data_IF_888415223596
#
_entry.id   IF_888415223596
#
_cell.length_a   1.000
_cell.length_b   1.000
_cell.length_c   1.000
_cell.angle_alpha   90.00
_cell.angle_beta   90.00
_cell.angle_gamma   90.00
#
_symmetry.space_group_name_H-M   'P 1'
#
loop_
_entity.id
_entity.type
_entity.pdbx_description
1 polymer ?
#
# COMPACT_ATOMS: atom_id res chain seq x y z
N UNK A 1 8.55 17.74 4.91
CA UNK A 1 9.35 16.07 5.58
C UNK A 1 9.57 15.03 4.24
N UNK A 2 10.27 14.24 5.26
CA UNK A 2 10.74 13.48 3.68
C UNK A 2 9.93 12.11 4.15
N UNK A 3 9.70 11.45 2.78
CA UNK A 3 9.61 10.49 2.72
C UNK A 3 10.12 9.37 2.47
N UNK A 4 10.93 8.17 3.03
CA UNK A 4 11.44 7.04 2.60
C UNK A 4 11.39 5.85 2.30
N UNK A 5 11.02 5.17 1.29
CA UNK A 5 10.65 3.72 0.86
C UNK A 5 12.34 2.83 0.88
N UNK A 6 12.00 2.00 1.84
CA UNK A 6 13.07 0.98 1.93
C UNK A 6 12.95 -0.37 1.68
N UNK A 7 13.22 -0.88 1.21
CA UNK A 7 13.34 -2.33 1.12
C UNK A 7 14.49 -3.05 1.98
N UNK A 8 13.82 -3.76 3.37
CA UNK A 8 14.78 -4.27 4.26
C UNK A 8 15.16 -5.35 4.49
N UNK A 9 16.28 -5.92 5.10
CA UNK A 9 15.95 -7.33 5.09
C UNK A 9 16.97 -7.05 6.85
N UNK A 10 16.22 -7.97 7.49
CA UNK A 10 16.49 -7.73 9.03
C UNK A 10 16.43 -9.27 9.76
N UNK A 11 17.27 -9.27 10.47
CA UNK A 11 17.06 -10.74 10.95
C UNK A 11 17.11 -10.95 12.06
N UNK A 12 16.29 -10.06 13.24
CA UNK A 12 15.47 -10.27 13.91
C UNK A 12 13.78 -10.09 13.75
N UNK A 13 13.15 -9.91 12.56
CA UNK A 13 12.09 -9.76 12.37
C UNK A 13 10.89 -11.48 12.11
N UNK A 14 10.62 -11.74 13.13
CA UNK A 14 9.85 -13.06 12.95
C UNK A 14 9.19 -12.98 11.52
N UNK A 15 8.39 -11.95 10.69
CA UNK A 15 7.95 -12.34 9.76
C UNK A 15 8.57 -12.88 8.44
N UNK A 16 10.15 -11.83 8.26
CA UNK A 16 11.06 -12.17 7.36
C UNK A 16 11.01 -13.49 7.29
N UNK A 17 11.90 -14.14 8.20
CA UNK A 17 11.89 -15.34 8.32
C UNK A 17 11.18 -16.44 8.44
N UNK A 18 9.52 -15.88 8.29
CA UNK A 18 8.75 -17.26 7.70
C UNK A 18 8.36 -16.71 6.71
N UNK A 19 8.67 -15.44 5.54
CA UNK A 19 8.67 -15.36 4.25
C UNK A 19 9.68 -16.17 3.82
N UNK A 20 11.04 -16.24 3.93
CA UNK A 20 12.62 -17.27 3.83
C UNK A 20 11.44 -18.84 3.51
N UNK A 21 10.61 -19.50 3.93
CA UNK A 21 10.72 -20.76 3.77
C UNK A 21 9.51 -21.12 3.58
N UNK A 22 8.43 -19.95 3.64
CA UNK A 22 7.03 -20.08 3.08
C UNK A 22 6.62 -18.87 1.86
N UNK A 23 6.23 -19.66 1.12
CA UNK A 23 5.21 -18.52 -0.12
C UNK A 23 4.43 -17.65 0.54
N UNK A 24 4.50 -16.82 1.07
CA UNK A 24 3.24 -16.26 1.66
C UNK A 24 3.36 -14.50 1.95
N UNK A 25 2.96 -13.61 1.97
CA UNK A 25 2.61 -12.06 2.04
C UNK A 25 2.53 -11.79 2.89
N UNK A 26 2.82 -10.75 4.01
CA UNK A 26 2.21 -10.56 4.89
C UNK A 26 1.48 -8.57 4.70
N UNK A 27 0.74 -8.20 4.86
CA UNK A 27 0.37 -6.95 4.39
C UNK A 27 0.21 -6.18 6.01
N UNK A 28 0.74 -5.27 6.24
CA UNK A 28 0.19 -4.78 7.38
C UNK A 28 -1.12 -3.48 6.94
N UNK A 29 -1.81 -3.97 7.97
CA UNK A 29 -3.05 -3.07 7.90
C UNK A 29 -3.47 -2.06 8.67
N UNK A 30 -2.49 -2.30 10.10
CA UNK A 30 -2.49 -1.30 11.31
C UNK A 30 -0.81 -1.94 12.01
N UNK A 31 -0.87 -0.93 12.08
CA UNK A 31 0.39 -1.01 13.15
C UNK A 31 1.05 -0.17 14.63
N UNK A 32 1.15 -0.63 15.63
CA UNK A 32 1.40 0.62 16.55
C UNK A 32 2.11 0.45 17.33
N UNK A 33 3.67 0.88 18.14
CA UNK A 33 4.31 1.11 18.64
C UNK A 33 4.02 1.18 19.73
N UNK A 34 4.21 0.02 20.79
CA UNK A 34 3.98 0.17 22.28
C UNK A 34 5.26 0.78 22.85
N UNK A 35 6.04 2.17 23.42
CA UNK A 35 6.67 2.50 23.75
C UNK A 35 7.15 1.56 25.37
N UNK A 36 5.59 1.55 26.18
CA UNK A 36 5.62 1.24 27.46
C UNK A 36 6.32 -0.29 27.49
N UNK A 37 6.30 -1.04 26.30
CA UNK A 37 6.82 -2.63 26.33
C UNK A 37 7.72 -3.07 25.13
N UNK A 38 8.26 -1.75 24.62
CA UNK A 38 9.35 -1.86 23.09
C UNK A 38 8.66 -2.82 22.33
N UNK A 39 7.66 -3.20 22.14
CA UNK A 39 6.75 -3.87 21.15
C UNK A 39 5.86 -3.09 20.46
N UNK A 40 5.78 -3.88 18.96
CA UNK A 40 4.97 -3.22 18.05
C UNK A 40 4.05 -4.60 17.44
N UNK A 41 2.85 -3.81 17.78
CA UNK A 41 1.67 -4.69 18.18
C UNK A 41 0.76 -4.01 16.40
N UNK A 42 0.75 -5.39 15.76
CA UNK A 42 0.15 -5.30 14.08
C UNK A 42 -0.82 -5.90 13.90
N UNK A 43 -1.81 -5.05 13.14
CA UNK A 43 -2.89 -6.02 12.47
C UNK A 43 -2.59 -6.46 11.09
N UNK A 44 -2.58 -7.38 10.41
CA UNK A 44 -2.14 -7.78 9.38
C UNK A 44 -3.04 -8.93 8.04
N UNK A 45 -3.19 -8.77 6.96
CA UNK A 45 -3.58 -9.81 6.06
C UNK A 45 -2.31 -10.48 5.70
N UNK A 46 -2.39 -11.88 5.80
CA UNK A 46 -2.01 -12.96 5.49
C UNK A 46 -1.74 -13.75 4.33
N UNK A 47 -1.56 -14.05 3.28
CA UNK A 47 -1.37 -14.49 2.10
C UNK A 47 -0.93 -15.46 1.67
N UNK A 48 -1.27 -16.74 1.24
CA UNK A 48 -0.59 -17.64 0.51
C UNK A 48 -1.04 -18.62 -0.79
N UNK A 49 -0.35 -19.18 -1.27
CA UNK A 49 -0.34 -20.05 -2.69
C UNK A 49 -1.77 -20.90 -2.32
N UNK A 50 -1.70 -21.06 -0.70
CA UNK A 50 -2.80 -22.26 -0.42
C UNK A 50 -3.34 -22.20 0.99
N UNK A 51 -4.05 -23.09 1.09
CA UNK A 51 -4.89 -23.36 2.66
C UNK A 51 -3.70 -23.97 3.76
N UNK A 52 -2.72 -24.51 2.88
CA UNK A 52 -1.23 -25.84 3.65
C UNK A 52 -0.62 -24.80 3.76
N UNK A 53 0.19 -24.03 2.65
CA UNK A 53 0.64 -23.01 2.96
C UNK A 53 0.98 -21.92 4.00
N UNK A 54 -0.16 -21.18 3.92
CA UNK A 54 -0.57 -20.54 4.92
C UNK A 54 -0.81 -20.86 6.26
N UNK A 55 -1.22 -22.00 6.44
CA UNK A 55 -1.38 -22.65 7.65
C UNK A 55 0.19 -23.09 8.27
N UNK A 56 1.01 -23.40 7.07
CA UNK A 56 2.61 -23.78 7.70
C UNK A 56 3.15 -22.83 8.28
N UNK A 57 3.18 -21.74 7.26
CA UNK A 57 3.78 -20.29 7.44
C UNK A 57 3.48 -19.79 8.98
N UNK A 58 1.96 -19.75 9.25
CA UNK A 58 1.22 -19.03 10.94
C UNK A 58 1.95 -20.18 11.86
N UNK A 59 2.10 -21.62 11.76
CA UNK A 59 2.75 -22.53 12.54
C UNK A 59 3.56 -21.85 12.83
N UNK A 60 5.01 -22.14 12.34
CA UNK A 60 6.28 -21.44 11.78
C UNK A 60 6.24 -20.27 12.61
N UNK A 61 6.01 -19.42 12.47
CA UNK A 61 5.85 -17.91 12.96
C UNK A 61 5.10 -17.68 14.34
N UNK A 62 4.43 -18.64 14.70
CA UNK A 62 3.62 -19.07 16.14
C UNK A 62 5.10 -19.34 17.25
N UNK A 63 6.36 -19.80 16.49
CA UNK A 63 6.89 -20.36 17.58
C UNK A 63 8.48 -19.63 17.10
N UNK A 64 8.22 -18.71 16.20
CA UNK A 64 9.85 -17.46 16.10
C UNK A 64 9.51 -16.99 17.28
N UNK A 65 11.66 -16.74 18.25
CA UNK A 65 11.77 -16.46 18.98
C UNK A 65 11.28 -15.02 19.40
N UNK A 66 10.69 -14.01 18.82
CA UNK A 66 10.52 -12.31 18.63
C UNK A 66 9.30 -12.34 18.75
N UNK A 67 8.67 -13.69 18.43
CA UNK A 67 7.04 -13.07 18.34
C UNK A 67 6.04 -13.72 20.15
N UNK A 68 5.75 -12.37 21.08
CA UNK A 68 5.24 -11.93 21.64
C UNK A 68 3.91 -13.25 21.48
N UNK A 69 3.06 -12.94 21.20
CA UNK A 69 1.43 -12.89 21.30
C UNK A 69 1.38 -13.24 19.69
N UNK A 70 -0.27 -14.10 19.32
CA UNK A 70 -0.29 -14.53 17.71
C UNK A 70 -1.51 -14.67 17.87
N UNK A 71 -2.81 -14.20 17.54
CA UNK A 71 -4.49 -14.17 17.20
C UNK A 71 -4.63 -14.64 15.62
N UNK A 72 -5.35 -15.47 15.17
CA UNK A 72 -5.64 -15.76 13.90
C UNK A 72 -7.59 -15.22 14.03
N UNK A 73 -7.60 -13.65 13.42
CA UNK A 73 -8.87 -13.35 13.96
C UNK A 73 -10.18 -14.15 12.63
N UNK A 74 -9.31 -13.80 11.24
CA UNK A 74 -10.42 -14.76 10.81
C UNK A 74 -9.48 -15.81 9.48
N UNK A 75 -9.94 -16.63 8.47
CA UNK A 75 -9.38 -17.19 7.57
C UNK A 75 -10.11 -17.33 6.40
N UNK A 76 -9.71 -17.00 5.20
CA UNK A 76 -10.51 -17.59 4.34
C UNK A 76 -9.71 -18.03 3.04
N UNK A 77 -10.45 -18.39 2.38
CA UNK A 77 -9.23 -19.28 1.12
C UNK A 77 -8.07 -18.73 0.72
N UNK A 78 -7.13 -19.59 1.11
CA UNK A 78 -5.58 -18.86 1.03
C UNK A 78 -5.32 -17.50 1.77
N UNK A 79 -5.93 -16.82 2.75
CA UNK A 79 -6.06 -15.92 3.33
C UNK A 79 -6.24 -16.05 4.90
N UNK A 80 -5.72 -15.45 5.86
CA UNK A 80 -5.65 -14.97 7.18
C UNK A 80 -5.75 -14.06 7.63
N UNK A 81 -6.11 -13.35 8.68
CA UNK A 81 -6.38 -11.77 9.46
C UNK A 81 -5.53 -12.44 10.47
N UNK A 82 -4.67 -11.60 10.46
CA UNK A 82 -4.08 -11.82 12.01
C UNK A 82 -3.96 -10.86 13.04
N UNK A 83 -3.66 -10.72 14.06
CA UNK A 83 -3.13 -10.02 15.02
C UNK A 83 -1.87 -10.69 16.28
N UNK A 84 -0.93 -9.50 16.01
CA UNK A 84 0.07 -10.33 16.45
C UNK A 84 1.33 -9.17 17.39
N UNK A 85 2.02 -9.39 18.33
CA UNK A 85 3.22 -8.58 18.78
C UNK A 85 3.74 -9.00 18.96
N UNK A 86 5.32 -8.41 18.73
CA UNK A 86 6.49 -8.69 18.35
C UNK A 86 7.30 -8.04 19.10
N UNK A 87 8.61 -8.33 19.80
CA UNK A 87 9.76 -7.36 20.43
C UNK A 87 10.02 -6.47 18.80
N UNK A 88 10.49 -5.05 19.39
CA UNK A 88 10.82 -3.77 18.83
C UNK A 88 12.18 -4.82 18.13
N UNK A 89 12.34 -4.70 16.59
CA UNK A 89 13.93 -4.70 15.98
C UNK A 89 14.36 -3.92 16.12
N UNK A 90 15.75 -4.03 15.81
CA UNK A 90 16.74 -3.09 15.59
C UNK A 90 16.86 -2.08 15.07
N UNK A 91 16.18 -2.11 13.56
CA UNK A 91 15.83 -1.71 12.45
C UNK A 91 14.67 -0.40 13.30
N UNK A 92 13.53 -1.17 13.77
CA UNK A 92 12.60 0.13 14.09
C UNK A 92 12.68 0.83 15.50
N UNK A 93 13.83 0.60 16.22
CA UNK A 93 14.38 1.00 17.07
C UNK A 93 15.27 2.07 16.58
N UNK A 94 16.02 1.93 15.63
CA UNK A 94 17.25 3.60 14.44
C UNK A 94 16.22 4.15 14.05
N UNK A 95 15.08 3.78 13.51
CA UNK A 95 13.76 5.12 12.90
C UNK A 95 13.40 5.38 14.23
N UNK A 96 12.80 5.10 15.06
CA UNK A 96 12.40 5.81 16.07
C UNK A 96 13.23 7.11 17.44
N UNK A 97 14.01 5.97 17.51
CA UNK A 97 15.42 7.06 17.79
C UNK A 97 15.92 8.49 17.20
N UNK A 98 15.37 8.23 15.74
CA UNK A 98 15.97 9.49 14.97
C UNK A 98 14.84 9.83 14.10
N UNK A 99 13.78 10.05 15.48
CA UNK A 99 12.18 10.59 14.74
C UNK A 99 11.35 10.21 13.88
N UNK A 100 11.86 9.38 13.38
CA UNK A 100 11.18 8.91 12.67
C UNK A 100 9.96 8.26 12.68
N UNK A 101 8.69 8.24 11.58
CA UNK A 101 7.70 7.33 11.79
C UNK A 101 7.28 6.47 10.85
N UNK A 102 5.94 5.83 10.81
CA UNK A 102 5.54 4.79 9.91
C UNK A 102 4.99 5.43 9.06
N UNK A 103 4.43 5.77 7.64
CA UNK A 103 4.23 6.82 7.02
C UNK A 103 3.09 5.70 5.61
N UNK A 104 3.38 4.44 5.69
CA UNK A 104 2.56 3.39 4.65
C UNK A 104 2.79 2.09 5.33
N UNK A 105 1.59 1.10 4.91
CA UNK A 105 1.86 -0.43 5.08
C UNK A 105 2.98 -0.49 4.83
N UNK A 106 3.63 -1.72 5.61
CA UNK A 106 4.41 -3.18 5.39
C UNK A 106 4.14 -4.00 4.50
N UNK A 107 4.74 -4.24 3.65
CA UNK A 107 4.80 -5.39 3.45
C UNK A 107 5.70 -5.96 3.14
N UNK A 108 5.95 -7.74 3.54
CA UNK A 108 6.71 -8.57 4.07
C UNK A 108 6.75 -10.20 3.01
N UNK A 109 7.61 -9.89 2.32
CA UNK A 109 8.12 -11.60 1.31
C UNK A 109 9.04 -11.38 0.85
N UNK A 110 9.24 -12.84 0.23
CA UNK A 110 10.34 -13.03 -0.14
C UNK A 110 12.06 -13.01 0.24
N UNK A 111 11.78 -12.83 2.11
CA UNK A 111 12.76 -12.25 2.98
C UNK A 111 12.78 -11.03 3.08
N UNK A 112 12.20 -10.24 2.35
CA UNK A 112 12.51 -8.44 2.62
C UNK A 112 11.69 -7.93 3.08
N UNK A 113 11.55 -6.41 3.68
CA UNK A 113 10.21 -5.87 3.76
C UNK A 113 9.98 -4.53 3.58
N UNK A 114 8.93 -3.95 2.60
CA UNK A 114 8.66 -2.75 2.12
C UNK A 114 8.38 -1.68 3.29
N UNK A 115 9.10 -0.64 3.30
CA UNK A 115 8.88 0.04 4.93
C UNK A 115 9.00 1.18 3.78
N UNK A 116 7.57 2.19 4.54
CA UNK A 116 7.10 3.63 4.56
C UNK A 116 7.45 4.30 5.48
N UNK A 117 8.68 4.98 5.29
CA UNK A 117 9.23 5.73 6.23
C UNK A 117 8.73 7.62 6.33
N UNK A 118 8.82 8.19 7.45
CA UNK A 118 8.91 9.75 7.51
C UNK A 118 9.49 10.20 8.27
N UNK A 119 10.21 11.56 7.84
CA UNK A 119 10.73 12.07 9.09
C UNK A 119 10.53 14.11 8.52
N UNK A 120 11.12 14.06 9.79
CA UNK A 120 10.24 16.09 9.76
C UNK A 120 11.26 16.88 8.95
N UNK A 121 12.93 16.36 9.33
CA UNK A 121 13.80 16.82 9.49
C UNK A 121 14.89 15.94 8.20
N UNK A 122 15.58 16.24 7.52
CA UNK A 122 16.36 15.91 6.35
C UNK A 122 17.42 15.06 7.48
N UNK A 123 18.08 15.76 8.57
CA UNK A 123 19.15 15.75 9.27
C UNK A 123 18.95 14.25 9.69
N UNK A 124 17.84 13.62 10.51
CA UNK A 124 16.86 12.88 11.27
C UNK A 124 16.77 11.48 10.22
N UNK A 125 16.86 11.62 8.73
CA UNK A 125 16.97 10.87 7.94
C UNK A 125 17.99 10.33 7.52
N UNK A 126 19.16 11.43 7.29
CA UNK A 126 20.54 11.03 7.03
C UNK A 126 21.08 10.44 8.34
N UNK A 127 20.23 10.37 9.58
CA UNK A 127 21.20 9.82 10.57
C UNK A 127 20.63 8.64 10.79
N UNK A 128 19.54 8.33 10.64
CA UNK A 128 18.96 7.06 10.46
C UNK A 128 19.06 6.18 9.88
N UNK A 129 19.76 6.43 8.47
CA UNK A 129 20.12 6.07 7.53
C UNK A 129 21.63 5.46 7.30
N UNK A 130 22.11 6.01 8.03
CA UNK A 130 23.82 6.14 8.21
C UNK A 130 23.73 5.00 9.83
N UNK A 131 23.03 5.02 10.59
CA UNK A 131 22.83 4.14 11.19
C UNK A 131 22.32 2.48 11.76
N UNK A 132 21.13 2.84 10.47
CA UNK A 132 20.60 1.66 9.47
C UNK A 132 22.04 0.71 9.03
N UNK A 133 22.75 1.42 8.49
CA UNK A 133 23.69 1.02 7.50
C UNK A 133 24.59 0.20 8.12
N UNK A 134 24.85 0.15 9.61
CA UNK A 134 25.52 -0.56 10.39
C UNK A 134 25.70 -2.01 10.60
N UNK A 135 24.55 -1.96 10.71
CA UNK A 135 23.77 -3.67 11.18
C UNK A 135 22.17 -4.02 10.79
N UNK A 136 22.18 -3.48 9.26
CA UNK A 136 20.82 -4.18 8.24
C UNK A 136 21.57 -3.70 7.42
N UNK A 137 20.80 -4.54 6.43
CA UNK A 137 20.90 -4.19 4.84
C UNK A 137 19.89 -4.07 4.47
N UNK A 138 19.73 -3.02 3.59
CA UNK A 138 18.55 -2.47 2.74
C UNK A 138 18.52 -1.80 1.30
N UNK A 139 18.06 -1.23 0.77
CA UNK A 139 18.36 -0.42 -0.36
C UNK A 139 17.13 0.52 -0.59
N UNK A 140 17.50 2.00 -0.77
CA UNK A 140 16.42 3.05 -0.84
C UNK A 140 15.57 2.52 -1.83
N UNK A 141 14.72 2.17 -2.56
CA UNK A 141 13.60 2.11 -3.46
C UNK A 141 13.19 3.57 -4.22
N UNK A 142 12.88 4.42 -2.96
CA UNK A 142 12.40 5.66 -3.11
C UNK A 142 12.81 6.70 -2.13
N UNK A 143 13.26 8.15 -2.26
CA UNK A 143 12.99 9.07 -1.80
C UNK A 143 12.35 10.62 -2.10
N UNK A 144 11.72 11.16 -1.65
CA UNK A 144 10.51 12.25 -1.71
C UNK A 144 10.40 13.13 -0.76
N UNK A 145 10.54 14.37 -1.28
CA UNK A 145 10.38 15.42 -0.58
C UNK A 145 8.49 15.61 -0.84
N UNK A 146 7.87 15.67 0.44
CA UNK A 146 6.68 15.91 0.39
C UNK A 146 6.02 17.27 0.98
N UNK A 147 5.23 17.95 0.46
CA UNK A 147 5.01 19.42 1.03
C UNK A 147 3.87 18.76 2.08
N UNK A 148 3.44 20.05 3.47
CA UNK A 148 2.51 19.28 3.93
C UNK A 148 1.07 19.91 3.33
N UNK A 149 1.49 20.50 1.98
CA UNK A 149 -0.01 20.82 1.50
C UNK A 149 -0.64 19.75 0.84
N UNK A 150 0.43 18.75 -0.27
CA UNK A 150 0.25 17.89 -1.31
C UNK A 150 -0.23 17.01 0.09
N UNK A 151 0.63 16.69 1.47
CA UNK A 151 0.11 15.65 2.26
C UNK A 151 -1.43 15.45 2.61
N UNK A 152 -1.73 17.12 3.02
CA UNK A 152 -3.57 17.55 3.03
C UNK A 152 -4.33 17.11 1.85
N UNK A 153 -3.88 17.90 0.31
CA UNK A 153 -4.80 17.34 0.00
C UNK A 153 -5.06 15.90 -0.46
N UNK A 154 -3.96 14.90 -0.47
CA UNK A 154 -3.78 13.01 -0.30
C UNK A 154 -5.18 13.28 0.88
N UNK A 155 -5.06 13.61 2.00
CA UNK A 155 -6.08 13.19 2.83
C UNK A 155 -7.31 13.41 3.19
N UNK A 156 -7.63 14.91 1.81
CA UNK A 156 -8.97 15.30 2.10
C UNK A 156 -9.64 14.32 1.09
N UNK A 157 -8.70 13.76 0.43
CA UNK A 157 -9.11 13.04 -1.37
C UNK A 157 -8.96 11.68 -0.56
N UNK A 158 -8.65 10.84 0.24
CA UNK A 158 -9.29 9.91 0.42
C UNK A 158 -10.54 9.07 -0.19
N UNK A 159 -11.35 10.02 0.62
CA UNK A 159 -12.56 9.25 0.29
C UNK A 159 -12.81 9.12 -1.28
N UNK A 160 -12.56 9.75 -2.06
CA UNK A 160 -12.66 10.27 -3.57
C UNK A 160 -11.77 9.08 -4.24
N UNK A 161 -10.85 8.57 -3.67
CA UNK A 161 -9.94 8.16 -4.43
C UNK A 161 -10.63 6.88 -3.95
N UNK A 162 -11.21 6.07 -2.96
CA UNK A 162 -11.30 4.76 -2.28
C UNK A 162 -12.95 4.88 -3.58
N UNK A 163 -13.81 5.62 -3.56
CA UNK A 163 -14.42 5.84 -4.26
C UNK A 163 -14.55 5.31 -6.36
N UNK A 164 -13.25 5.67 -6.79
CA UNK A 164 -12.67 5.60 -8.02
C UNK A 164 -12.18 4.23 -8.01
N UNK A 165 -11.23 3.72 -6.74
CA UNK A 165 -11.24 2.14 -6.63
C UNK A 165 -12.25 1.29 -6.37
N UNK A 166 -13.54 2.06 -5.95
CA UNK A 166 -14.50 0.84 -5.65
C UNK A 166 -15.29 0.55 -7.07
N UNK A 167 -15.42 1.85 -8.05
CA UNK A 167 -15.30 1.75 -9.74
C UNK A 167 -14.55 0.40 -10.23
N UNK A 168 -13.63 0.60 -10.28
CA UNK A 168 -12.84 -0.97 -10.72
C UNK A 168 -12.88 -1.48 -9.92
N UNK A 169 -13.01 -1.94 -8.80
CA UNK A 169 -13.62 -3.64 -7.89
C UNK A 169 -14.90 -3.86 -8.83
N UNK A 170 -16.19 -2.65 -8.71
CA UNK A 170 -17.42 -3.10 -9.43
C UNK A 170 -17.18 -3.48 -10.92
N UNK A 171 -15.92 -3.67 -11.81
CA UNK A 171 -16.13 -4.35 -12.94
C UNK A 171 -15.98 -5.88 -12.81
N UNK A 172 -16.80 -6.58 -13.50
CA UNK A 172 -16.72 -7.85 -13.90
C UNK A 172 -15.71 -8.55 -14.22
N UNK A 173 -15.56 -10.08 -13.99
CA UNK A 173 -14.27 -10.34 -14.26
C UNK A 173 -13.98 -9.78 -16.09
N UNK A 174 -15.36 -10.33 -17.01
CA UNK A 174 -14.96 -10.57 -18.19
C UNK A 174 -14.59 -8.60 -18.76
N UNK A 175 -15.47 -7.99 -18.18
CA UNK A 175 -15.32 -6.40 -17.93
C UNK A 175 -13.49 -5.75 -18.02
N UNK A 176 -13.59 -6.02 -17.13
CA UNK A 176 -12.09 -5.78 -16.47
C UNK A 176 -10.75 -6.68 -17.06
N UNK A 177 -10.97 -7.97 -17.73
CA UNK A 177 -10.04 -8.48 -19.04
C UNK A 177 -10.11 -7.26 -20.23
N UNK A 178 -11.68 -7.38 -20.63
CA UNK A 178 -11.39 -6.57 -22.33
C UNK A 178 -10.79 -5.12 -22.20
N UNK A 179 -11.10 -5.32 -21.09
CA UNK A 179 -10.46 -2.79 -20.66
C UNK A 179 -9.28 -3.26 -20.43
N UNK A 180 -8.52 -4.28 -19.96
CA UNK A 180 -7.05 -4.12 -19.98
C UNK A 180 -6.60 -4.44 -21.13
N UNK A 181 -7.03 -5.64 -22.21
CA UNK A 181 -6.01 -6.16 -23.18
C UNK A 181 -6.83 -4.98 -24.30
N UNK A 182 -7.64 -4.34 -24.05
CA UNK A 182 -8.16 -3.29 -24.92
C UNK A 182 -7.12 -1.76 -24.74
N UNK A 183 -6.58 -2.03 -23.83
CA UNK A 183 -5.70 -0.79 -23.20
C UNK A 183 -4.28 -1.16 -23.76
N UNK A 184 -4.18 -2.65 -23.29
CA UNK A 184 -2.53 -3.27 -23.94
C UNK A 184 -2.48 -3.01 -25.28
N UNK A 185 -3.67 -3.49 -25.92
CA UNK A 185 -3.34 -3.57 -27.19
C UNK A 185 -3.26 -2.21 -28.28
N UNK A 186 -3.73 -1.12 -27.50
CA UNK A 186 -3.43 -0.06 -28.23
C UNK A 186 -4.94 0.57 -28.86
N UNK A 187 -5.79 -0.33 -28.17
CA UNK A 187 -7.54 0.25 -28.95
C UNK A 187 -7.70 1.08 -29.06
N UNK A 188 -7.31 1.99 -27.50
CA UNK A 188 -7.43 3.81 -27.73
C UNK A 188 -6.80 4.83 -28.12
N UNK A 189 -5.21 4.15 -28.83
CA UNK A 189 -4.66 5.17 -29.28
C UNK A 189 -4.69 5.75 -30.11
N UNK A 190 -3.41 6.83 -30.57
CA UNK A 190 -4.35 7.55 -32.03
C UNK A 190 -2.82 7.25 -32.94
N UNK A 191 -3.17 7.02 -33.98
CA UNK A 191 -3.26 5.67 -34.68
C UNK A 191 -3.89 4.35 -33.69
N UNK A 192 -5.17 4.19 -33.53
CA UNK A 192 -5.43 2.52 -32.88
C UNK A 192 -4.38 1.85 -33.47
N UNK A 193 -3.52 1.00 -32.17
CA UNK A 193 -3.44 -0.28 -32.45
C UNK A 193 -3.85 -1.29 -32.41
N UNK A 194 -4.83 -1.76 -32.39
CA UNK A 194 -5.90 -2.63 -32.36
C UNK A 194 -7.59 -2.27 -32.68
N UNK A 195 -7.82 -3.14 -33.30
CA UNK A 195 -9.56 -2.93 -33.88
C UNK A 195 -10.35 -3.98 -33.07
N UNK A 196 -11.46 -3.61 -33.00
CA UNK A 196 -12.31 -4.32 -31.79
C UNK A 196 -12.87 -6.00 -32.56
N UNK A 197 -12.22 -6.14 -33.84
CA UNK A 197 -12.13 -7.60 -34.13
C UNK A 197 -11.50 -8.26 -34.04
N UNK A 198 -9.79 -7.83 -34.00
CA UNK A 198 -8.79 -8.63 -33.18
C UNK A 198 -9.05 -8.69 -31.55
N UNK A 199 -9.54 -7.71 -31.36
CA UNK A 199 -9.84 -8.45 -29.43
C UNK A 199 -10.97 -9.13 -29.28
N UNK A 200 -12.18 -9.50 -30.86
CA UNK A 200 -13.45 -10.30 -30.35
C UNK A 200 -12.63 -11.41 -30.60
N UNK A 201 -11.73 -11.73 -31.76
CA UNK A 201 -10.94 -12.82 -32.11
C UNK A 201 -9.89 -13.51 -30.74
N UNK A 202 -9.31 -12.55 -30.13
CA UNK A 202 -8.41 -13.12 -28.68
C UNK A 202 -9.28 -13.40 -27.71
N UNK A 203 -10.84 -13.13 -27.40
CA UNK A 203 -11.84 -13.44 -26.22
C UNK A 203 -12.54 -14.72 -27.06
N UNK A 204 -12.83 -14.83 -28.04
CA UNK A 204 -13.42 -15.75 -28.46
C UNK A 204 -14.67 -15.50 -28.95
N UNK A 205 -15.23 -14.20 -28.87
CA UNK A 205 -16.18 -13.63 -28.45
C UNK A 205 -16.72 -12.27 -29.63
N UNK A 206 -18.15 -12.27 -29.82
CA UNK A 206 -18.82 -11.35 -30.71
C UNK A 206 -18.29 -10.12 -30.41
N UNK A 207 -17.68 -9.23 -31.94
CA UNK A 207 -17.69 -7.65 -31.42
C UNK A 207 -18.56 -6.77 -31.11
N UNK A 208 -19.73 -7.30 -31.00
CA UNK A 208 -20.76 -6.53 -30.20
C UNK A 208 -20.69 -6.64 -28.99
N UNK A 209 -20.08 -8.04 -28.54
CA UNK A 209 -19.85 -8.35 -26.92
C UNK A 209 -18.88 -7.54 -26.32
N UNK A 210 -17.43 -7.71 -27.08
CA UNK A 210 -16.39 -6.35 -26.75
C UNK A 210 -16.89 -4.91 -26.56
N UNK A 211 -17.59 -4.98 -27.70
CA UNK A 211 -17.80 -3.30 -27.53
C UNK A 211 -18.95 -3.08 -26.59
N UNK A 212 -19.88 -3.65 -26.13
CA UNK A 212 -20.39 -3.50 -25.11
C UNK A 212 -20.17 -3.56 -23.79
N UNK A 213 -19.01 -4.66 -23.49
CA UNK A 213 -17.56 -4.59 -22.34
C UNK A 213 -17.06 -3.31 -22.09
N UNK A 214 -16.70 -3.17 -23.58
CA UNK A 214 -15.44 -1.62 -23.29
C UNK A 214 -16.40 -0.55 -22.71
N UNK A 215 -17.85 -0.19 -23.49
CA UNK A 215 -18.85 0.85 -22.86
C UNK A 215 -19.13 0.96 -21.33
N UNK A 216 -19.13 -0.49 -20.71
CA UNK A 216 -19.81 -0.91 -19.64
C UNK A 216 -18.63 -0.87 -18.61
N UNK A 217 -17.62 -1.01 -18.89
CA UNK A 217 -16.40 -0.80 -17.96
C UNK A 217 -16.06 0.75 -18.17
N UNK A 218 -15.58 1.32 -19.32
CA UNK A 218 -15.40 2.65 -19.28
C UNK A 218 -16.27 3.79 -18.93
N UNK A 219 -18.30 3.71 -18.71
CA UNK A 219 -18.11 4.35 -17.95
C UNK A 219 -18.43 4.18 -16.61
N UNK A 220 -18.61 2.90 -16.04
CA UNK A 220 -18.07 2.74 -14.72
C UNK A 220 -16.76 3.38 -14.26
N UNK A 221 -15.66 3.65 -15.01
CA UNK A 221 -14.77 4.05 -14.49
C UNK A 221 -14.69 5.84 -14.32
N UNK A 222 -15.70 6.03 -15.73
CA UNK A 222 -15.35 7.63 -15.78
C UNK A 222 -16.56 8.20 -15.18
N UNK A 223 -17.68 7.69 -14.60
CA UNK A 223 -18.44 8.06 -13.54
C UNK A 223 -17.62 8.11 -12.30
N UNK A 224 -16.91 7.10 -11.97
CA UNK A 224 -15.83 8.00 -10.45
C UNK A 224 -14.79 8.81 -10.81
N UNK A 225 -14.39 8.75 -12.07
CA UNK A 225 -13.37 10.09 -12.46
C UNK A 225 -13.92 11.40 -12.49
N UNK A 226 -15.24 11.36 -12.50
CA UNK A 226 -15.59 12.56 -13.22
C UNK A 226 -16.18 13.06 -11.89
N UNK A 227 -16.90 12.41 -10.56
CA UNK A 227 -17.05 12.38 -9.09
C UNK A 227 -16.20 13.13 -8.63
N UNK A 228 -14.81 12.26 -8.90
CA UNK A 228 -13.51 13.07 -7.89
C UNK A 228 -12.99 14.33 -8.78
N UNK A 229 -13.32 14.72 -10.16
CA UNK A 229 -12.90 15.73 -10.80
C UNK A 229 -13.82 16.75 -9.99
N UNK A 230 -14.94 16.55 -9.91
CA UNK A 230 -15.85 18.13 -9.59
C UNK A 230 -15.49 18.11 -8.18
N UNK A 231 -15.38 16.65 -6.98
CA UNK A 231 -14.63 17.04 -5.81
C UNK A 231 -13.49 17.85 -6.05
N UNK A 232 -12.66 17.67 -6.43
CA UNK A 232 -10.98 18.37 -6.36
C UNK A 232 -11.38 19.89 -6.96
N UNK A 233 -12.35 20.44 -7.90
CA UNK A 233 -12.53 21.70 -8.07
C UNK A 233 -13.06 22.27 -7.04
N UNK A 234 -13.94 21.36 -5.92
CA UNK A 234 -14.55 22.00 -4.69
C UNK A 234 -13.90 22.05 -3.50
N UNK A 235 -11.89 22.35 -3.92
CA UNK A 235 -11.55 22.57 -3.22
C UNK A 235 -11.39 23.23 -1.90
N UNK A 236 -10.45 23.27 -1.00
CA UNK A 236 -10.52 23.93 0.47
C UNK A 236 -10.77 25.35 0.87
N UNK A 237 -10.73 26.01 -0.40
CA UNK A 237 -11.10 27.36 -0.59
C UNK A 237 -12.54 27.40 -0.61
N UNK A 238 -13.39 26.61 -1.00
CA UNK A 238 -15.30 26.41 -1.00
C UNK A 238 -15.80 25.69 0.20
N UNK A 239 -14.97 25.77 1.40
CA UNK A 239 -15.36 25.40 2.65
C UNK A 239 -14.99 25.87 3.68
N UNK A 240 -14.23 27.27 3.42
CA UNK A 240 -13.88 28.66 4.33
C UNK A 240 -12.83 28.20 5.34
N UNK A 241 -11.92 27.13 4.85
CA UNK A 241 -10.49 27.32 6.04
C UNK A 241 -9.81 28.31 4.79
N UNK A 242 -9.92 29.46 5.14
CA UNK A 242 -8.59 30.34 5.24
C UNK A 242 -7.06 29.67 4.91
N UNK A 243 -6.51 30.01 3.68
CA UNK A 243 -4.84 29.54 3.42
C UNK A 243 -4.29 28.94 4.62
N UNK A 244 -3.53 27.81 4.48
CA UNK A 244 -2.38 27.45 5.58
C UNK A 244 -1.81 28.33 6.20
N UNK A 245 -1.63 29.32 5.33
CA UNK A 245 -0.40 30.40 5.58
C UNK A 245 -1.68 31.26 6.54
N UNK A 246 -2.56 31.66 6.30
CA UNK A 246 -3.37 32.13 7.57
C UNK A 246 -3.72 31.65 9.30
N UNK A 247 -3.58 30.09 9.52
CA UNK A 247 -3.82 29.47 10.52
C UNK A 247 -1.86 29.64 10.88
N UNK A 248 -1.00 29.73 9.92
CA UNK A 248 0.57 29.74 10.80
C UNK A 248 0.78 31.14 11.13
N UNK A 249 0.17 31.96 10.68
CA UNK A 249 0.73 33.61 10.59
C UNK A 249 -0.14 33.77 11.95
N UNK A 250 -1.32 32.56 12.24
CA UNK A 250 -1.67 33.04 13.94
C UNK A 250 -1.24 32.42 15.16
N UNK A 251 -0.24 31.47 14.77
CA UNK A 251 0.66 30.76 15.61
C UNK A 251 1.74 31.40 16.37
N UNK A 252 2.21 32.24 15.42
CA UNK A 252 3.37 33.40 15.70
C UNK A 252 3.25 34.21 16.75
N UNK A 253 1.80 34.62 16.96
CA UNK A 253 1.76 35.61 17.83
C UNK A 253 1.34 34.97 19.33
#
# INVERSE_FOLDING_TARGET
MQSLQLDMIQYDCPYIRTTLDHDVTFYTQHCEFRHDRRALESRMLVTGQSNEALTKALKQLKNEENLEDMAVMGKKAGAAQIHSRIDETEAMHTILDNNGYVTGPFVIENGSELWNIGFDWPDDADGALSELDRNNEFDVEAQTSIDITDYHEIMQNLESIRDVLSGLWNLTDRERETLLAAVEAGYFETPRGATLGELADEFGISKNAVSKNLRRSQRKVLDQLTTLADEAEDGPESKGISSFDDLVSGLER
#
